data_IF_452099887282
#
_entry.id   IF_452099887282
#
_cell.length_a   1.000
_cell.length_b   1.000
_cell.length_c   1.000
_cell.angle_alpha   90.00
_cell.angle_beta   90.00
_cell.angle_gamma   90.00
#
_symmetry.space_group_name_H-M   'P 1'
#
loop_
_entity.id
_entity.type
_entity.pdbx_description
1 polymer ?
#
# COMPACT_ATOMS: atom_id res chain seq x y z
N UNK A 1 67.07 -18.28 -1.55
CA UNK A 1 65.98 -19.23 -2.18
C UNK A 1 64.78 -18.24 -2.60
N UNK A 2 65.14 -18.78 -3.86
CA UNK A 2 64.13 -19.52 -4.94
C UNK A 2 62.66 -19.54 -4.69
N UNK A 3 61.74 -19.43 -4.97
CA UNK A 3 61.28 -19.42 -6.44
C UNK A 3 60.40 -18.44 -7.16
N UNK A 4 60.47 -17.79 -8.20
CA UNK A 4 60.51 -18.67 -9.88
C UNK A 4 59.23 -18.55 -10.15
N UNK A 5 58.64 -17.61 -11.16
CA UNK A 5 57.52 -17.63 -12.32
C UNK A 5 56.88 -18.65 -12.97
N UNK A 6 55.38 -18.61 -13.08
CA UNK A 6 54.95 -19.65 -14.20
C UNK A 6 53.76 -19.04 -14.64
N UNK A 7 54.20 -18.89 -16.14
CA UNK A 7 53.51 -18.29 -17.49
C UNK A 7 52.17 -18.42 -17.63
N UNK A 8 51.67 -16.92 -18.50
CA UNK A 8 50.78 -17.33 -19.56
C UNK A 8 49.42 -18.26 -20.13
N UNK A 9 48.47 -17.90 -20.22
CA UNK A 9 47.45 -18.71 -21.17
C UNK A 9 46.86 -17.46 -21.45
N UNK A 10 47.21 -16.91 -23.23
CA UNK A 10 46.14 -16.41 -24.03
C UNK A 10 45.12 -17.21 -24.22
N UNK A 11 44.10 -16.88 -24.11
CA UNK A 11 42.71 -17.75 -24.65
C UNK A 11 42.00 -16.50 -25.12
N UNK A 12 41.53 -16.64 -26.83
CA UNK A 12 40.51 -15.91 -27.38
C UNK A 12 38.89 -16.26 -26.71
N UNK A 13 38.46 -15.21 -26.23
CA UNK A 13 37.27 -15.24 -26.01
C UNK A 13 36.69 -14.34 -26.76
N UNK A 14 35.83 -14.60 -27.97
CA UNK A 14 34.88 -13.94 -28.93
C UNK A 14 33.47 -13.91 -28.09
N UNK A 15 33.65 -12.54 -27.16
CA UNK A 15 32.38 -12.82 -26.73
C UNK A 15 31.36 -11.84 -27.23
N UNK A 16 30.39 -12.54 -27.85
CA UNK A 16 29.37 -12.39 -28.39
C UNK A 16 28.34 -10.86 -27.52
N UNK A 17 27.97 -10.31 -28.08
CA UNK A 17 27.38 -8.70 -27.69
C UNK A 17 26.17 -9.52 -26.67
N UNK A 18 26.26 -9.31 -25.73
CA UNK A 18 25.31 -9.66 -24.01
C UNK A 18 25.09 -7.87 -24.21
N UNK A 19 24.09 -7.50 -24.56
CA UNK A 19 24.04 -6.29 -24.59
C UNK A 19 23.96 -5.74 -23.05
N UNK A 20 24.61 -4.67 -22.86
CA UNK A 20 25.21 -3.91 -20.90
C UNK A 20 23.93 -4.66 -20.33
N UNK A 21 24.11 -4.87 -18.92
CA UNK A 21 23.64 -5.21 -18.00
C UNK A 21 22.74 -3.39 -18.14
N UNK A 22 21.41 -3.22 -17.84
CA UNK A 22 20.84 -1.90 -17.77
C UNK A 22 21.54 -1.97 -15.88
N UNK A 23 22.59 -1.29 -15.62
CA UNK A 23 22.61 -1.46 -14.15
C UNK A 23 21.83 -0.04 -14.23
N UNK A 24 20.32 -0.39 -13.21
CA UNK A 24 19.83 0.08 -12.34
C UNK A 24 20.36 1.19 -11.52
N UNK A 25 20.91 2.27 -11.78
CA UNK A 25 21.61 2.95 -11.10
C UNK A 25 20.52 3.70 -10.30
N UNK A 26 20.35 2.88 -8.74
CA UNK A 26 19.00 3.36 -7.69
C UNK A 26 19.95 4.39 -6.91
N UNK A 27 20.68 5.20 -7.42
CA UNK A 27 21.17 6.54 -7.31
C UNK A 27 20.45 7.77 -6.60
N UNK A 28 19.10 7.63 -7.89
CA UNK A 28 18.03 8.64 -7.58
C UNK A 28 16.88 8.09 -6.66
N UNK A 29 16.90 6.82 -6.10
CA UNK A 29 15.84 6.54 -5.34
C UNK A 29 15.99 7.08 -3.44
N UNK A 30 15.91 8.44 -3.27
CA UNK A 30 16.09 9.32 -2.75
C UNK A 30 15.08 10.27 -2.02
N UNK A 31 13.67 10.15 -3.00
CA UNK A 31 12.59 10.93 -2.45
C UNK A 31 11.76 10.03 -1.04
N UNK A 32 12.50 10.29 0.07
CA UNK A 32 11.50 9.25 1.26
C UNK A 32 10.59 10.20 1.51
N UNK A 33 9.34 9.52 1.51
CA UNK A 33 8.04 9.90 1.74
C UNK A 33 8.06 10.22 3.38
N UNK A 34 7.98 11.99 3.35
CA UNK A 34 7.69 12.64 4.23
C UNK A 34 6.15 12.86 4.91
N UNK A 35 6.28 12.70 6.67
CA UNK A 35 5.20 13.34 6.93
C UNK A 35 3.96 12.18 7.33
N UNK A 36 4.29 11.23 6.95
CA UNK A 36 3.97 9.80 7.16
C UNK A 36 2.79 9.43 8.52
N UNK A 37 1.79 9.46 8.29
CA UNK A 37 0.71 9.18 8.86
C UNK A 37 -0.46 8.19 8.78
N UNK A 38 -0.83 7.37 9.72
CA UNK A 38 -1.89 6.25 9.14
C UNK A 38 -3.21 6.93 9.74
N UNK A 39 -4.36 7.62 9.51
CA UNK A 39 -5.57 7.57 9.74
C UNK A 39 -6.69 6.16 9.55
N UNK A 40 -6.98 6.15 10.35
CA UNK A 40 -7.96 5.20 11.18
C UNK A 40 -9.40 6.01 11.61
N UNK A 41 -10.83 5.76 10.59
CA UNK A 41 -11.72 5.83 11.12
C UNK A 41 -12.80 4.69 10.93
N UNK A 42 -13.95 4.52 11.89
CA UNK A 42 -14.93 3.66 11.78
C UNK A 42 -16.08 4.73 12.06
N UNK A 43 -16.98 3.73 11.45
CA UNK A 43 -18.61 3.70 11.49
C UNK A 43 -19.14 3.58 12.73
N UNK A 44 -20.17 3.91 12.99
CA UNK A 44 -21.28 2.95 14.67
C UNK A 44 -21.50 1.79 13.99
N UNK A 45 -21.21 1.00 15.01
CA UNK A 45 -21.83 -0.35 15.14
C UNK A 45 -23.48 -0.57 15.54
N UNK A 46 -23.53 -0.68 14.31
CA UNK A 46 -25.10 -1.12 13.93
C UNK A 46 -25.36 -2.17 12.96
N UNK A 47 -26.62 -2.56 12.80
CA UNK A 47 -27.50 -3.71 11.82
C UNK A 47 -27.78 -2.62 10.22
N UNK A 48 -27.15 -1.44 10.16
CA UNK A 48 -27.38 -0.50 9.15
C UNK A 48 -26.89 -1.68 7.47
N UNK A 49 -27.85 -1.59 6.70
CA UNK A 49 -27.49 -2.79 5.30
C UNK A 49 -26.55 -2.03 4.48
N UNK A 50 -26.11 -1.03 4.94
CA UNK A 50 -24.77 -0.18 4.40
C UNK A 50 -24.28 0.50 4.97
N UNK A 51 -22.72 1.10 4.77
CA UNK A 51 -22.33 1.75 5.56
C UNK A 51 -21.36 2.88 4.46
N UNK A 52 -21.18 3.71 4.65
CA UNK A 52 -20.38 4.55 3.89
C UNK A 52 -19.87 5.80 5.28
N UNK A 53 -17.88 5.62 4.91
CA UNK A 53 -17.61 6.18 5.76
C UNK A 53 -16.65 7.27 4.84
N UNK A 54 -15.95 8.22 5.09
CA UNK A 54 -14.97 9.05 4.43
C UNK A 54 -13.64 9.30 5.36
N UNK A 55 -12.54 9.42 5.20
CA UNK A 55 -11.39 9.25 5.84
C UNK A 55 -10.57 10.30 5.42
N UNK A 56 -10.23 11.53 5.97
CA UNK A 56 -9.04 12.59 5.57
C UNK A 56 -8.34 12.82 6.13
N UNK A 57 -7.15 13.01 5.31
CA UNK A 57 -6.10 13.23 5.58
C UNK A 57 -5.54 14.52 6.03
N UNK A 58 -4.91 14.82 7.74
CA UNK A 58 -4.88 15.67 7.64
C UNK A 58 -4.23 17.17 6.93
N UNK A 59 -4.55 18.10 7.45
CA UNK A 59 -3.95 19.68 6.12
C UNK A 59 -2.76 19.58 5.94
N UNK A 60 -2.34 19.23 4.65
CA UNK A 60 -1.11 19.41 3.77
C UNK A 60 -0.77 18.35 3.28
N UNK A 61 -1.58 16.96 3.72
CA UNK A 61 -1.17 15.85 2.86
C UNK A 61 -2.15 15.09 1.80
N UNK A 62 -1.47 14.45 1.43
CA UNK A 62 -2.41 13.23 0.23
C UNK A 62 -2.59 12.06 0.57
N UNK A 63 -3.41 10.75 0.38
CA UNK A 63 -3.90 9.61 0.63
C UNK A 63 -2.43 9.27 -0.86
N UNK A 64 -1.82 8.09 0.27
CA UNK A 64 -1.19 7.46 -0.88
C UNK A 64 -1.76 5.87 -1.04
N UNK A 65 -2.12 5.26 0.42
CA UNK A 65 -3.10 4.32 0.19
C UNK A 65 -4.22 4.17 1.20
N UNK A 66 -4.90 3.18 0.70
CA UNK A 66 -6.36 3.18 1.62
C UNK A 66 -6.64 1.81 1.55
N UNK A 67 -7.03 1.39 2.63
CA UNK A 67 -7.40 -0.21 3.12
C UNK A 67 -9.16 -0.16 3.95
N UNK A 68 -9.70 -1.06 3.79
CA UNK A 68 -11.10 -0.75 4.43
C UNK A 68 -11.30 -2.33 5.12
N UNK A 69 -12.34 -2.60 5.84
CA UNK A 69 -12.20 -3.82 6.57
C UNK A 69 -13.88 -3.57 7.04
N UNK A 70 -14.98 -4.91 6.94
CA UNK A 70 -15.93 -5.09 7.48
C UNK A 70 -16.13 -5.82 8.96
N UNK A 71 -16.19 -5.27 10.14
CA UNK A 71 -15.50 -5.62 11.29
C UNK A 71 -16.86 -5.98 12.36
N UNK A 72 -16.69 -7.26 12.70
CA UNK A 72 -18.19 -7.22 14.33
C UNK A 72 -17.34 -6.29 15.67
N UNK A 73 -18.42 -6.71 16.71
CA UNK A 73 -17.98 -5.87 17.85
C UNK A 73 -16.79 -5.99 18.61
N UNK A 74 -16.39 -7.30 18.42
CA UNK A 74 -14.69 -7.79 18.65
C UNK A 74 -13.79 -7.52 18.02
N UNK A 75 -13.66 -6.52 16.87
CA UNK A 75 -12.96 -6.41 16.01
C UNK A 75 -12.30 -7.42 15.02
N UNK A 76 -12.94 -8.52 14.98
CA UNK A 76 -13.06 -9.70 13.87
C UNK A 76 -13.68 -9.20 12.31
N UNK A 77 -12.85 -10.15 11.46
CA UNK A 77 -12.97 -9.75 10.21
C UNK A 77 -14.06 -10.19 9.75
N UNK A 78 -15.23 -9.51 9.30
CA UNK A 78 -16.47 -10.76 8.59
C UNK A 78 -16.25 -10.29 6.97
N UNK A 79 -16.43 -11.06 6.32
CA UNK A 79 -17.36 -10.82 4.68
C UNK A 79 -17.99 -9.61 4.66
N UNK A 80 -17.15 -8.99 3.85
CA UNK A 80 -17.94 -8.02 3.18
C UNK A 80 -17.57 -7.49 1.78
N UNK A 81 -18.19 -6.47 1.28
CA UNK A 81 -17.89 -6.02 -0.40
C UNK A 81 -17.84 -4.30 -0.58
N UNK A 82 -17.18 -3.82 -0.54
CA UNK A 82 -17.22 -2.39 -0.95
C UNK A 82 -17.67 -2.22 -2.37
N UNK A 83 -19.04 -1.72 -2.27
CA UNK A 83 -19.59 -1.55 -3.65
C UNK A 83 -19.12 -0.37 -4.06
N UNK A 84 -18.19 0.72 -3.45
CA UNK A 84 -17.21 1.79 -4.01
C UNK A 84 -15.67 2.45 -3.08
N UNK A 85 -15.49 2.32 -3.44
CA UNK A 85 -13.47 2.55 -2.62
C UNK A 85 -13.11 3.59 -3.76
N UNK A 86 -12.42 5.03 -3.76
CA UNK A 86 -12.02 5.97 -4.82
C UNK A 86 -11.61 6.86 -3.72
N UNK A 87 -10.57 7.33 -4.04
CA UNK A 87 -9.74 8.76 -3.34
C UNK A 87 -10.93 9.63 -4.05
N UNK A 88 -11.25 11.11 -2.93
CA UNK A 88 -11.15 12.43 -3.83
C UNK A 88 -10.29 12.90 -4.87
N UNK A 89 -11.09 13.50 -5.56
CA UNK A 89 -10.51 14.56 -6.36
C UNK A 89 -9.15 14.99 -6.37
N UNK A 90 -9.26 15.69 -5.26
CA UNK A 90 -7.62 16.42 -4.63
C UNK A 90 -7.15 15.33 -4.21
N UNK A 91 -7.26 14.03 -3.39
CA UNK A 91 -6.75 12.98 -3.06
C UNK A 91 -6.94 13.56 -1.64
N UNK A 92 -7.24 14.44 -0.64
CA UNK A 92 -7.35 14.70 0.10
C UNK A 92 -7.99 13.79 1.25
N UNK A 93 -8.70 13.00 0.76
CA UNK A 93 -9.70 11.50 1.32
C UNK A 93 -10.24 10.50 0.45
N UNK A 94 -10.10 9.68 1.29
CA UNK A 94 -10.46 8.49 0.68
C UNK A 94 -12.12 7.72 1.14
N UNK A 95 -12.79 7.63 0.43
CA UNK A 95 -14.30 7.21 0.52
C UNK A 95 -14.53 5.71 0.28
N UNK A 96 -15.43 4.89 1.16
CA UNK A 96 -15.60 3.36 0.77
C UNK A 96 -17.49 3.69 1.04
N UNK A 97 -17.41 2.80 0.56
CA UNK A 97 -19.50 2.09 0.70
C UNK A 97 -18.97 0.50 0.68
N UNK A 98 -19.32 0.17 1.75
CA UNK A 98 -19.72 -1.48 2.03
C UNK A 98 -20.70 -2.08 2.35
N UNK A 99 -20.96 -3.14 2.79
CA UNK A 99 -21.97 -3.95 2.72
C UNK A 99 -21.36 -4.83 3.75
N UNK A 100 -21.54 -5.39 4.92
CA UNK A 100 -22.01 -6.57 5.16
C UNK A 100 -22.76 -8.35 4.34
N UNK A 101 -22.22 -9.13 4.11
CA UNK A 101 -22.31 -10.15 3.36
C UNK A 101 -22.57 -11.34 4.41
N UNK A 102 -22.22 -11.12 5.40
CA UNK A 102 -22.22 -12.43 6.70
C UNK A 102 -23.65 -12.04 7.56
N UNK A 103 -24.36 -11.45 7.18
CA UNK A 103 -25.87 -11.18 8.31
C UNK A 103 -26.72 -12.05 9.01
N UNK A 104 -26.16 -13.14 8.52
CA UNK A 104 -26.72 -14.75 9.74
C UNK A 104 -25.73 -14.65 10.56
N UNK A 105 -24.28 -14.38 10.44
CA UNK A 105 -23.87 -14.70 11.59
C UNK A 105 -23.14 -13.16 12.33
N UNK A 106 -23.29 -12.35 11.82
CA UNK A 106 -23.25 -11.14 12.76
C UNK A 106 -23.92 -10.05 11.81
N UNK A 107 -25.61 -9.67 12.49
CA UNK A 107 -26.24 -8.58 11.85
C UNK A 107 -25.90 -7.41 11.69
N UNK A 108 -25.05 -6.94 13.48
CA UNK A 108 -24.44 -5.96 13.86
C UNK A 108 -23.32 -5.88 13.23
N UNK A 109 -22.57 -4.50 12.65
CA UNK A 109 -21.18 -4.38 12.20
C UNK A 109 -20.93 -3.20 11.97
N UNK A 110 -19.32 -2.98 11.53
CA UNK A 110 -19.09 -2.10 11.48
C UNK A 110 -18.00 -1.41 10.44
N UNK A 111 -17.67 -0.39 9.94
CA UNK A 111 -17.01 0.20 8.91
C UNK A 111 -15.79 0.31 9.20
N UNK A 112 -14.00 -0.25 9.30
CA UNK A 112 -13.11 0.43 9.13
C UNK A 112 -12.58 0.92 8.33
N UNK A 113 -12.33 2.45 7.86
CA UNK A 113 -11.09 2.36 6.74
C UNK A 113 -9.52 3.15 7.25
N UNK A 114 -8.64 2.75 6.92
CA UNK A 114 -7.46 2.83 7.26
C UNK A 114 -6.65 3.82 6.08
N UNK A 115 -6.51 4.48 6.05
CA UNK A 115 -5.63 6.09 4.61
C UNK A 115 -4.03 5.53 5.77
N UNK A 116 -2.81 5.84 4.32
CA UNK A 116 -1.55 6.28 4.76
C UNK A 116 -2.02 8.07 4.13
N UNK A 117 -1.43 8.45 5.12
CA UNK A 117 -1.62 9.90 4.44
C UNK A 117 0.06 10.51 4.50
N UNK A 118 0.27 11.27 3.57
CA UNK A 118 2.04 11.54 3.81
C UNK A 118 1.88 12.98 3.30
N UNK A 119 2.92 13.72 3.35
CA UNK A 119 3.54 15.03 2.51
C UNK A 119 3.63 14.85 0.80
N UNK A 120 3.20 15.53 0.17
CA UNK A 120 3.47 14.97 -1.02
C UNK A 120 4.08 16.74 -1.29
N UNK A 121 5.45 16.56 -1.49
CA UNK A 121 6.27 18.16 -2.01
C UNK A 121 5.59 18.17 -3.89
#
# INVERSE_FOLDING_TARGET
>A
MKYLSFFIVLSLAVIWGCGDPVEIDCSDCKESITGYEIVVVESTYDNAPSKQLVANCPAGKKVLSAGWSVLDGTDAILSGRATYSEPSFDGQSWMVNAINTDTSFSPEWKLRIRCVCADVE
#
